data_IF_244115037573
#
_entry.id   IF_244115037573
#
_cell.length_a   1.000
_cell.length_b   1.000
_cell.length_c   1.000
_cell.angle_alpha   90.00
_cell.angle_beta   90.00
_cell.angle_gamma   90.00
#
_symmetry.space_group_name_H-M   'P 1'
#
loop_
_entity.id
_entity.type
_entity.pdbx_description
1 polymer ?
#
# COMPACT_ATOMS: atom_id res chain seq x y z
N UNK A 1 19.25 23.00 -9.81
CA UNK A 1 18.24 22.32 -9.49
C UNK A 1 17.27 22.54 -8.28
N UNK A 2 16.28 22.13 -8.28
CA UNK A 2 15.29 22.46 -6.83
C UNK A 2 14.17 21.63 -6.52
N UNK A 3 13.16 22.23 -5.23
CA UNK A 3 11.71 21.31 -5.30
C UNK A 3 11.29 20.83 -6.96
N UNK A 4 11.56 21.80 -8.42
CA UNK A 4 11.04 21.21 -9.49
C UNK A 4 11.53 19.89 -9.78
N UNK A 5 12.55 19.37 -9.61
CA UNK A 5 12.96 18.39 -9.80
C UNK A 5 12.34 17.22 -9.18
N UNK A 6 11.91 17.39 -7.75
CA UNK A 6 11.04 16.73 -7.07
C UNK A 6 9.45 16.70 -7.64
N UNK A 7 8.76 17.47 -8.02
CA UNK A 7 7.58 17.69 -8.69
C UNK A 7 7.42 16.99 -9.95
N UNK A 8 8.99 17.13 -10.43
CA UNK A 8 8.70 16.51 -12.07
C UNK A 8 8.57 15.16 -11.77
N UNK A 9 9.72 14.54 -10.62
CA UNK A 9 9.59 13.24 -10.51
C UNK A 9 8.56 12.40 -10.27
N UNK A 10 7.38 12.93 -9.21
CA UNK A 10 6.02 12.12 -9.11
C UNK A 10 5.83 12.12 -10.54
N UNK A 11 5.71 12.13 -11.65
CA UNK A 11 5.22 11.71 -13.10
C UNK A 11 6.14 10.40 -13.17
N UNK A 12 6.79 9.95 -12.61
CA UNK A 12 7.17 8.67 -12.88
C UNK A 12 6.58 8.10 -12.24
N UNK A 13 6.00 7.77 -10.75
CA UNK A 13 5.17 7.33 -10.61
C UNK A 13 3.72 6.87 -10.98
N UNK A 14 3.34 7.54 -12.11
CA UNK A 14 1.93 7.07 -12.93
C UNK A 14 2.68 6.08 -14.00
N UNK A 15 4.29 6.21 -14.40
CA UNK A 15 4.54 5.25 -15.20
C UNK A 15 4.71 3.57 -14.96
N UNK A 16 5.26 3.68 -13.77
CA UNK A 16 5.01 1.87 -13.03
C UNK A 16 3.76 2.15 -12.93
N UNK A 17 3.40 0.33 -13.59
CA UNK A 17 2.59 -0.21 -13.46
C UNK A 17 2.56 -1.07 -12.25
N UNK A 18 2.03 -1.43 -11.41
CA UNK A 18 1.85 -2.52 -10.25
C UNK A 18 1.65 -3.68 -10.86
N UNK A 19 2.55 -4.88 -10.42
CA UNK A 19 2.06 -6.22 -10.64
C UNK A 19 2.53 -6.60 -12.12
N UNK A 20 3.95 -6.21 -12.49
CA UNK A 20 4.11 -6.32 -13.88
C UNK A 20 4.29 -7.35 -14.14
N UNK A 21 4.09 -7.53 -15.71
CA UNK A 21 3.78 -9.00 -16.47
C UNK A 21 2.88 -9.71 -15.90
N UNK A 22 2.02 -9.61 -15.70
CA UNK A 22 0.58 -10.44 -15.34
C UNK A 22 -0.48 -9.99 -16.02
N UNK A 23 -1.02 -10.43 -16.20
CA UNK A 23 -2.83 -10.11 -17.22
C UNK A 23 -3.75 -9.83 -15.91
N UNK A 24 -4.03 -8.73 -16.67
CA UNK A 24 -4.70 -7.52 -15.90
C UNK A 24 -6.41 -6.97 -16.65
N UNK A 25 -7.57 -6.88 -16.29
CA UNK A 25 -8.38 -6.22 -16.35
C UNK A 25 -8.15 -4.80 -16.15
N UNK A 26 -7.75 -4.16 -15.49
CA UNK A 26 -7.29 -2.95 -14.94
C UNK A 26 -5.96 -2.64 -14.87
N UNK A 27 -5.07 -1.88 -15.55
CA UNK A 27 -3.88 -1.38 -14.63
C UNK A 27 -3.93 -0.18 -13.73
N UNK A 28 -3.16 -0.76 -13.14
CA UNK A 28 -3.01 0.43 -11.54
C UNK A 28 -1.55 0.69 -11.74
N UNK A 29 -1.39 1.91 -11.46
CA UNK A 29 0.04 2.80 -12.13
C UNK A 29 0.42 3.45 -10.19
N UNK A 30 1.20 3.18 -9.60
CA UNK A 30 1.38 3.56 -8.14
C UNK A 30 1.16 4.72 -7.66
N UNK A 31 1.20 5.93 -8.61
CA UNK A 31 0.49 7.00 -7.88
C UNK A 31 -1.12 6.90 -7.96
N UNK A 32 -1.49 6.00 -8.72
CA UNK A 32 -3.28 5.73 -8.30
C UNK A 32 -3.43 4.90 -7.02
N UNK A 33 -2.57 3.95 -6.54
CA UNK A 33 -2.34 3.37 -5.62
C UNK A 33 -1.96 3.75 -4.53
N UNK A 34 -0.93 5.28 -4.39
CA UNK A 34 -0.73 5.85 -3.28
C UNK A 34 -1.95 6.86 -2.91
N UNK A 35 -2.73 7.42 -3.97
CA UNK A 35 -3.94 8.01 -4.13
C UNK A 35 -4.96 7.41 -3.20
N UNK A 36 -5.48 5.85 -3.24
CA UNK A 36 -6.37 5.37 -2.86
C UNK A 36 -5.40 5.22 -1.50
N UNK A 37 -4.47 4.54 -1.30
CA UNK A 37 -4.06 4.27 0.59
C UNK A 37 -4.28 5.89 0.92
N UNK A 38 -4.02 6.83 0.40
CA UNK A 38 -4.41 8.32 1.20
C UNK A 38 -5.85 8.05 1.52
N UNK A 39 -6.63 7.43 1.07
CA UNK A 39 -8.14 7.78 0.65
C UNK A 39 -8.64 6.66 1.84
N UNK A 40 -8.21 5.24 1.74
CA UNK A 40 -8.66 4.54 2.56
C UNK A 40 -7.76 4.96 4.49
N UNK A 41 -6.44 5.26 4.41
CA UNK A 41 -5.98 5.73 5.51
C UNK A 41 -6.81 7.01 6.57
N UNK A 42 -7.41 7.96 5.42
CA UNK A 42 -8.03 9.13 6.13
C UNK A 42 -9.30 8.59 6.71
N UNK A 43 -9.86 7.84 6.47
CA UNK A 43 -11.15 6.73 6.82
C UNK A 43 -10.78 6.10 7.70
N UNK A 44 -9.70 5.10 7.58
CA UNK A 44 -9.56 4.44 8.74
C UNK A 44 -9.23 5.38 10.54
N UNK A 45 -8.75 6.53 10.30
CA UNK A 45 -8.14 7.22 10.79
C UNK A 45 -9.43 8.27 11.94
N UNK A 46 -10.54 8.56 10.85
CA UNK A 46 -11.65 8.46 11.09
C UNK A 46 -12.29 7.56 12.27
N UNK A 47 -12.55 6.51 11.74
CA UNK A 47 -12.94 5.44 12.38
C UNK A 47 -11.60 5.26 14.08
N UNK A 48 -10.82 5.48 14.22
CA UNK A 48 -9.85 5.45 14.98
C UNK A 48 -10.36 6.77 16.24
N UNK A 49 -10.55 7.40 15.38
CA UNK A 49 -10.97 9.08 16.10
C UNK A 49 -12.46 8.75 16.92
N UNK A 50 -13.01 8.24 16.00
CA UNK A 50 -14.46 7.97 16.48
C UNK A 50 -14.22 6.86 17.72
N UNK A 51 -13.51 6.05 17.85
CA UNK A 51 -12.78 5.20 19.38
C UNK A 51 -12.44 6.02 20.21
N UNK A 52 -12.06 7.43 20.15
CA UNK A 52 -11.05 8.04 20.83
C UNK A 52 -9.46 8.31 21.02
N UNK A 53 -9.37 7.03 19.75
CA UNK A 53 -7.94 7.25 19.22
C UNK A 53 -7.36 8.91 18.83
N UNK A 54 -6.26 9.56 19.45
CA UNK A 54 -5.82 10.53 18.39
C UNK A 54 -4.70 10.05 17.51
N UNK A 55 -5.10 11.02 16.65
CA UNK A 55 -4.46 10.78 14.90
C UNK A 55 -3.00 12.15 15.21
N UNK A 56 -2.06 12.13 14.71
CA UNK A 56 -1.48 12.95 13.81
C UNK A 56 -1.49 13.18 12.61
N UNK A 57 -2.48 14.08 12.10
CA UNK A 57 -2.86 14.17 10.58
C UNK A 57 -2.39 14.07 9.75
N UNK A 58 -1.00 14.96 10.17
CA UNK A 58 0.19 15.94 9.22
C UNK A 58 1.03 14.58 9.03
N UNK A 59 1.82 14.10 10.34
CA UNK A 59 2.40 12.23 10.04
C UNK A 59 1.83 11.57 9.13
N UNK A 60 0.24 11.34 9.18
CA UNK A 60 -0.43 9.99 8.52
C UNK A 60 -0.59 10.69 6.93
N UNK A 61 -0.76 12.01 6.78
CA UNK A 61 -0.61 12.57 5.63
C UNK A 61 0.56 12.40 4.75
N UNK A 62 1.60 12.77 5.52
CA UNK A 62 2.76 12.62 4.99
C UNK A 62 3.59 10.93 4.97
N UNK A 63 3.31 10.20 5.48
CA UNK A 63 3.80 8.85 5.33
C UNK A 63 2.65 7.94 4.03
N UNK A 64 1.28 8.46 4.81
CA UNK A 64 0.44 7.76 3.23
C UNK A 64 0.73 7.83 1.54
N UNK A 65 0.97 9.85 1.48
CA UNK A 65 1.47 9.77 0.18
C UNK A 65 2.40 9.59 -0.55
N UNK A 66 3.57 9.55 0.48
CA UNK A 66 5.24 9.43 0.08
C UNK A 66 5.73 7.44 0.60
N UNK A 67 4.68 6.92 0.99
CA UNK A 67 5.39 5.68 1.40
C UNK A 67 6.12 4.26 -0.14
N UNK A 68 5.42 4.82 -1.01
CA UNK A 68 6.20 4.29 -2.25
C UNK A 68 6.79 5.13 -3.05
N UNK A 69 7.25 6.39 -2.53
CA UNK A 69 7.71 7.18 -3.79
C UNK A 69 9.33 6.48 -3.82
N UNK A 70 10.00 5.60 -3.03
CA UNK A 70 10.96 5.00 -3.70
C UNK A 70 11.21 4.07 -4.62
N UNK A 71 10.33 4.00 -5.07
CA UNK A 71 9.74 3.10 -6.27
C UNK A 71 10.11 3.61 -7.76
N UNK A 72 10.17 5.42 -7.78
CA UNK A 72 10.55 6.16 -8.89
C UNK A 72 12.14 5.28 -9.22
N UNK A 73 13.11 4.97 -8.46
CA UNK A 73 14.20 4.36 -8.57
C UNK A 73 14.23 2.83 -9.15
N UNK A 74 13.81 2.40 -8.34
CA UNK A 74 13.77 0.29 -8.06
C UNK A 74 12.13 0.36 -8.95
N UNK A 75 11.67 0.96 -9.31
CA UNK A 75 10.74 -0.07 -10.12
C UNK A 75 9.51 -0.88 -9.03
N UNK A 76 8.15 -1.16 -9.44
CA UNK A 76 7.12 -2.21 -8.21
C UNK A 76 8.27 -3.49 -8.36
N UNK A 77 9.05 -4.17 -7.77
CA UNK A 77 9.28 -4.99 -7.30
C UNK A 77 8.62 -6.30 -7.07
N UNK A 78 8.18 -7.27 -7.69
CA UNK A 78 7.54 -8.47 -7.33
C UNK A 78 7.38 -8.88 -6.32
N UNK A 79 6.10 -8.67 -5.53
CA UNK A 79 6.38 -9.33 -3.93
C UNK A 79 6.98 -10.83 -3.58
N UNK A 80 6.90 -12.46 -4.54
CA UNK A 80 7.76 -13.26 -4.58
C UNK A 80 8.86 -13.17 -4.47
N UNK A 81 9.46 -12.01 -5.57
CA UNK A 81 11.11 -11.80 -5.33
C UNK A 81 11.55 -11.21 -4.16
N UNK A 82 10.52 -9.95 -3.54
CA UNK A 82 10.85 -9.03 -2.55
C UNK A 82 10.86 -9.53 -1.16
N UNK A 83 10.37 -10.65 -1.03
CA UNK A 83 9.84 -11.87 0.24
C UNK A 83 10.71 -13.11 -0.33
N UNK A 84 11.78 -13.32 -0.90
CA UNK A 84 12.09 -14.71 -1.29
C UNK A 84 13.17 -14.82 -0.17
N UNK A 85 13.71 -14.09 0.33
CA UNK A 85 14.52 -13.94 1.82
C UNK A 85 14.57 -12.83 2.48
N UNK A 86 14.58 -13.05 4.20
CA UNK A 86 14.91 -11.84 4.79
C UNK A 86 16.01 -11.09 4.23
N UNK A 87 17.12 -11.39 3.75
CA UNK A 87 18.55 -10.50 3.76
C UNK A 87 17.83 -9.46 2.21
N UNK A 88 17.54 -10.29 1.80
CA UNK A 88 17.08 -9.72 -0.10
C UNK A 88 16.05 -8.57 0.09
N UNK A 89 15.34 -9.12 0.96
CA UNK A 89 14.33 -7.51 1.23
C UNK A 89 14.66 -6.56 1.80
N UNK A 90 15.58 -6.55 2.61
CA UNK A 90 16.44 -5.73 3.86
C UNK A 90 17.68 -5.27 2.76
N UNK A 91 18.12 -6.04 2.12
CA UNK A 91 18.94 -5.20 1.04
C UNK A 91 18.19 -4.67 -0.01
N UNK A 92 16.93 -4.52 -0.56
CA UNK A 92 16.21 -3.86 -1.43
C UNK A 92 16.24 -2.51 -0.76
N UNK A 93 15.47 -2.91 0.69
CA UNK A 93 15.07 -1.57 1.38
C UNK A 93 16.48 -0.59 1.26
N UNK A 94 17.15 -1.14 2.06
CA UNK A 94 18.91 -0.22 2.00
C UNK A 94 18.92 0.32 0.64
N UNK A 95 18.77 -0.31 -0.61
CA UNK A 95 18.90 0.40 -2.03
C UNK A 95 18.29 1.45 -2.04
N UNK A 96 16.92 1.31 -2.24
CA UNK A 96 15.59 2.25 -2.08
C UNK A 96 16.02 3.28 -1.21
N UNK A 97 16.09 3.29 0.04
CA UNK A 97 16.34 4.41 0.79
C UNK A 97 18.00 4.94 0.63
N UNK A 98 18.88 4.56 0.34
CA UNK A 98 20.22 5.33 -0.31
C UNK A 98 19.79 5.99 -1.42
N UNK A 99 18.92 5.68 -2.41
CA UNK A 99 18.72 5.93 -3.55
C UNK A 99 17.90 7.60 -3.33
N UNK A 100 16.82 7.40 -2.39
CA UNK A 100 16.41 8.60 -2.04
C UNK A 100 16.90 9.51 -1.48
N UNK A 101 17.97 9.03 -0.89
CA UNK A 101 18.78 10.10 -0.05
C UNK A 101 19.47 10.52 -0.92
N UNK A 102 20.30 10.08 -1.91
CA UNK A 102 21.31 10.52 -3.24
C UNK A 102 20.40 11.64 -3.30
N UNK A 103 19.26 11.54 -3.94
CA UNK A 103 18.02 12.30 -4.31
C UNK A 103 18.00 13.58 -3.63
N UNK A 104 18.00 13.50 -2.34
CA UNK A 104 17.49 14.77 -1.57
C UNK A 104 18.42 15.08 -1.27
N UNK A 105 19.81 14.36 -1.59
CA UNK A 105 21.37 15.29 -1.27
C UNK A 105 21.25 16.26 -2.79
N UNK A 106 21.08 15.59 -3.82
CA UNK A 106 21.66 16.32 -4.90
C UNK A 106 20.59 17.69 -5.28
N UNK A 107 19.35 17.38 -5.29
CA UNK A 107 17.96 18.01 -5.62
C UNK A 107 17.52 18.80 -4.50
N UNK A 108 17.27 18.35 -3.40
CA UNK A 108 16.64 19.64 -2.28
C UNK A 108 17.41 20.85 -1.91
N UNK A 109 16.82 21.63 -1.97
CA UNK A 109 17.84 22.82 -1.16
C UNK A 109 17.90 22.13 0.70
N UNK A 110 19.29 22.77 1.21
CA UNK A 110 19.68 22.58 2.03
C UNK A 110 18.55 22.85 3.55
N UNK A 111 17.97 23.84 3.16
CA UNK A 111 16.72 24.38 4.09
C UNK A 111 15.47 23.50 4.21
N UNK A 112 15.35 22.43 3.11
CA UNK A 112 14.09 21.38 3.15
C UNK A 112 14.81 19.82 3.45
N UNK A 113 15.82 19.31 2.96
CA UNK A 113 16.60 18.36 2.99
C UNK A 113 15.92 17.61 4.74
N UNK A 114 16.33 17.80 5.38
CA UNK A 114 15.67 17.35 7.12
C UNK A 114 14.02 16.83 6.60
N UNK A 115 13.26 18.26 6.16
CA UNK A 115 11.71 17.25 6.20
C UNK A 115 11.80 16.84 4.97
N UNK A 116 12.24 16.74 3.45
CA UNK A 116 12.19 15.80 3.07
C UNK A 116 12.52 14.12 3.13
N UNK A 117 13.29 13.83 3.80
CA UNK A 117 14.12 12.62 4.49
C UNK A 117 13.05 11.94 5.19
N UNK A 118 11.92 12.88 6.11
CA UNK A 118 11.56 12.28 6.87
C UNK A 118 10.00 12.10 6.01
N UNK A 119 9.53 12.77 5.47
CA UNK A 119 8.33 12.20 4.28
C UNK A 119 8.83 11.57 3.77
N UNK A 120 9.93 11.10 3.24
CA UNK A 120 9.99 10.02 2.15
C UNK A 120 10.27 8.80 2.75
N UNK A 121 10.76 8.89 4.33
CA UNK A 121 11.52 7.59 4.56
C UNK A 121 10.75 7.09 5.79
N UNK A 122 10.36 7.95 6.29
CA UNK A 122 8.91 7.49 7.17
C UNK A 122 8.03 6.76 6.48
N UNK A 123 7.72 5.57 6.74
CA UNK A 123 7.19 4.47 6.33
C UNK A 123 5.98 3.83 7.38
N UNK A 124 5.56 2.48 7.28
CA UNK A 124 4.98 1.56 8.31
C UNK A 124 6.24 1.72 9.50
N UNK A 125 5.58 2.27 11.09
CA UNK A 125 6.18 2.11 11.85
C UNK A 125 5.32 1.58 13.12
N UNK A 126 5.33 1.25 14.51
CA UNK A 126 4.77 1.23 15.35
C UNK A 126 3.68 1.76 15.81
N UNK A 127 3.41 3.06 15.27
CA UNK A 127 3.09 4.28 15.44
C UNK A 127 1.34 3.84 15.07
N UNK A 128 0.08 4.75 15.62
CA UNK A 128 -1.47 4.34 14.85
C UNK A 128 -1.26 4.93 13.77
N UNK A 129 -0.47 5.75 13.40
CA UNK A 129 -0.61 6.32 11.53
C UNK A 129 0.52 5.55 10.74
N UNK A 130 1.48 4.93 11.17
CA UNK A 130 1.97 3.59 10.54
C UNK A 130 1.61 2.32 10.31
N UNK A 131 0.43 2.00 11.17
CA UNK A 131 -0.74 0.86 11.31
C UNK A 131 -1.25 1.28 10.52
N UNK A 132 -1.97 2.56 10.41
CA UNK A 132 -3.42 2.79 9.51
C UNK A 132 -2.97 2.76 8.16
N UNK A 133 -1.29 3.27 7.85
CA UNK A 133 -0.66 2.92 6.55
C UNK A 133 -0.51 1.73 6.10
N UNK A 134 -0.16 0.62 7.05
CA UNK A 134 -0.20 -0.51 6.89
C UNK A 134 -1.47 -1.23 6.47
N UNK A 135 -2.54 -0.82 6.85
CA UNK A 135 -3.63 -1.72 7.36
C UNK A 135 -4.19 -0.89 5.71
N UNK A 136 -4.22 0.33 5.27
CA UNK A 136 -4.55 1.22 3.99
C UNK A 136 -3.48 0.49 2.51
N UNK A 137 -2.57 0.37 2.83
CA UNK A 137 -1.68 -0.51 1.86
C UNK A 137 -2.34 -2.18 1.37
N UNK A 138 -2.67 -2.65 2.28
CA UNK A 138 -3.29 -3.80 2.29
C UNK A 138 -4.45 -3.59 1.90
N UNK A 139 -5.48 -2.80 2.00
CA UNK A 139 -6.61 -2.49 1.90
C UNK A 139 -6.76 -2.78 0.36
N UNK A 140 -5.86 -1.66 -0.31
CA UNK A 140 -5.61 -1.27 -1.66
C UNK A 140 -5.26 -2.79 -2.23
N UNK A 141 -4.56 -3.76 -1.91
CA UNK A 141 -4.44 -5.00 -2.58
C UNK A 141 -5.31 -5.69 -2.52
N UNK A 142 -6.15 -6.11 -1.04
CA UNK A 142 -7.56 -6.63 -1.34
C UNK A 142 -8.44 -5.99 -2.81
N UNK A 143 -8.56 -4.89 -2.67
CA UNK A 143 -9.43 -4.36 -3.57
C UNK A 143 -9.32 -4.38 -5.31
N UNK A 144 -7.35 -4.74 -5.30
CA UNK A 144 -6.85 -4.59 -6.74
C UNK A 144 -7.34 -6.20 -6.78
N UNK A 145 -6.59 -6.86 -5.88
CA UNK A 145 -6.65 -8.53 -6.38
C UNK A 145 -8.52 -9.23 -6.63
N UNK A 146 -9.42 -8.48 -5.55
CA UNK A 146 -11.12 -8.83 -5.50
C UNK A 146 -11.45 -8.59 -6.95
N UNK A 147 -11.58 -7.11 -7.46
CA UNK A 147 -12.02 -6.41 -8.55
C UNK A 147 -11.14 -7.12 -9.95
N UNK A 148 -10.02 -7.80 -10.03
CA UNK A 148 -9.58 -8.67 -11.29
C UNK A 148 -9.83 -10.48 -10.77
N UNK A 149 -10.53 -10.44 -9.78
CA UNK A 149 -10.47 -11.68 -9.31
C UNK A 149 -12.27 -12.11 -9.53
N UNK A 150 -12.90 -10.80 -8.99
CA UNK A 150 -14.52 -10.58 -9.22
C UNK A 150 -14.90 -10.38 -10.94
N UNK A 151 -13.94 -10.41 -12.07
CA UNK A 151 -14.26 -9.78 -13.40
C UNK A 151 -13.73 -11.44 -14.03
N UNK A 152 -13.32 -12.46 -13.02
CA UNK A 152 -13.02 -13.46 -13.87
C UNK A 152 -11.15 -14.26 -14.33
N UNK A 153 -10.71 -13.05 -13.53
CA UNK A 153 -9.33 -13.42 -13.68
C UNK A 153 -8.55 -14.65 -12.57
N UNK A 154 -7.83 -15.64 -13.23
CA UNK A 154 -7.63 -17.01 -12.44
C UNK A 154 -6.02 -16.73 -12.34
N UNK A 155 -5.39 -15.43 -12.57
CA UNK A 155 -3.96 -15.47 -12.27
C UNK A 155 -3.74 -16.17 -10.76
N UNK A 156 -2.95 -16.50 -10.28
CA UNK A 156 -2.74 -17.04 -8.92
C UNK A 156 -2.08 -16.41 -7.90
N UNK A 157 -1.79 -15.64 -8.90
CA UNK A 157 -1.23 -14.25 -8.22
C UNK A 157 -1.92 -13.47 -7.20
N UNK A 158 -3.10 -13.07 -8.38
CA UNK A 158 -4.45 -12.61 -7.44
C UNK A 158 -5.02 -13.11 -6.28
N UNK A 159 -5.39 -14.45 -6.28
CA UNK A 159 -5.54 -15.25 -5.56
C UNK A 159 -4.37 -15.26 -3.92
N UNK A 160 -3.71 -15.25 -3.90
CA UNK A 160 -2.29 -15.06 -3.35
C UNK A 160 -2.40 -13.72 -2.90
N UNK A 161 -2.37 -12.66 -3.73
CA UNK A 161 -2.82 -11.31 -2.56
C UNK A 161 -3.76 -11.16 -2.25
N UNK A 162 -4.48 -11.59 -2.83
CA UNK A 162 -5.70 -11.52 -1.96
C UNK A 162 -6.08 -11.75 -0.06
N UNK A 163 -5.58 -13.09 -0.58
CA UNK A 163 -5.42 -14.01 0.60
C UNK A 163 -4.39 -13.55 2.00
N UNK A 164 -3.38 -13.50 1.26
CA UNK A 164 -2.23 -12.47 2.54
C UNK A 164 -2.46 -11.23 2.61
N UNK A 165 -3.16 -10.84 2.01
CA UNK A 165 -3.42 -9.37 2.36
C UNK A 165 -5.00 -9.11 3.79
N UNK A 166 -5.65 -10.22 3.33
CA UNK A 166 -6.28 -10.10 4.14
C UNK A 166 -6.02 -10.85 5.82
N UNK A 167 -5.28 -11.75 5.61
CA UNK A 167 -4.47 -12.34 6.79
C UNK A 167 -3.45 -11.30 7.50
N UNK A 168 -2.90 -10.34 6.90
CA UNK A 168 -2.14 -9.70 7.55
C UNK A 168 -2.91 -8.35 8.44
N UNK A 169 -4.05 -7.97 7.30
CA UNK A 169 -5.05 -6.94 8.23
C UNK A 169 -5.61 -7.53 9.42
N UNK A 170 -5.99 -8.74 9.27
CA UNK A 170 -6.56 -9.06 10.54
C UNK A 170 -5.92 -9.51 11.56
N UNK A 171 -4.20 -9.28 11.45
CA UNK A 171 -3.25 -9.41 12.65
C UNK A 171 -3.38 -7.88 13.55
N UNK A 172 -3.39 -7.25 12.27
CA UNK A 172 -3.35 -5.73 12.81
C UNK A 172 -4.58 -5.37 14.23
N UNK A 173 -3.94 -4.74 15.48
CA UNK A 173 -5.20 -4.67 16.34
C UNK A 173 -5.40 -3.34 16.32
N UNK A 174 -6.33 -2.71 15.69
CA UNK A 174 -6.75 -1.52 15.38
C UNK A 174 -8.14 -1.45 15.13
N UNK A 175 -9.22 -0.72 15.68
CA UNK A 175 -10.95 -0.85 15.60
C UNK A 175 -11.36 -0.50 14.62
N UNK A 176 -10.53 -0.03 13.12
CA UNK A 176 -11.01 0.78 11.95
C UNK A 176 -10.68 -0.89 11.23
N UNK A 177 -9.69 -1.91 11.90
CA UNK A 177 -9.51 -3.38 11.20
C UNK A 177 -10.70 -4.34 11.71
N UNK A 178 -11.09 -3.76 12.83
CA UNK A 178 -12.88 -4.48 13.58
C UNK A 178 -13.77 -3.97 12.20
N UNK A 179 -13.71 -2.75 12.64
CA UNK A 179 -15.00 -2.11 11.34
C UNK A 179 -14.82 -2.45 9.74
N UNK A 180 -13.53 -3.02 9.32
CA UNK A 180 -13.30 -3.25 7.84
C UNK A 180 -13.96 -4.96 7.91
N UNK A 181 -13.58 -5.91 8.83
CA UNK A 181 -13.89 -7.52 8.73
C UNK A 181 -15.59 -7.55 9.27
N UNK A 182 -16.04 -6.43 10.43
CA UNK A 182 -17.33 -6.40 10.16
C UNK A 182 -18.47 -6.12 9.73
N UNK A 183 -17.80 -4.85 8.59
CA UNK A 183 -18.90 -4.09 7.83
C UNK A 183 -19.03 -3.80 6.45
N UNK A 184 -17.47 -3.67 5.89
CA UNK A 184 -16.77 -2.96 4.62
C UNK A 184 -16.56 -4.86 3.74
N UNK A 185 -15.88 -5.25 4.79
CA UNK A 185 -15.77 -7.21 4.04
C UNK A 185 -16.69 -7.83 3.59
N UNK A 186 -18.01 -7.64 4.73
CA UNK A 186 -19.73 -8.44 3.87
C UNK A 186 -20.07 -7.63 2.81
N UNK A 187 -19.91 -6.83 2.49
CA UNK A 187 -20.36 -5.76 1.65
C UNK A 187 -19.98 -5.83 0.20
N UNK A 188 -18.47 -6.45 0.72
CA UNK A 188 -17.74 -6.53 -1.23
C UNK A 188 -17.76 -8.08 -1.18
N UNK A 189 -18.50 -9.28 -0.34
CA UNK A 189 -18.73 -10.29 -0.62
C UNK A 189 -20.52 -10.53 -1.31
N UNK A 190 -21.19 -9.23 -0.52
CA UNK A 190 -22.59 -9.49 -1.53
C UNK A 190 -22.20 -8.87 -2.71
N UNK A 191 -21.16 -8.51 -3.72
CA UNK A 191 -21.18 -7.96 -4.98
C UNK A 191 -21.49 -9.28 -5.36
N UNK A 192 -22.12 -9.11 -6.89
CA UNK A 192 -21.96 -10.14 -8.01
C UNK A 192 -20.86 -10.38 -8.81
N UNK A 193 -20.23 -11.55 -8.69
CA UNK A 193 -18.92 -12.12 -9.30
C UNK A 193 -19.14 -12.96 -10.70
N UNK A 194 -18.89 -13.03 -11.85
CA UNK A 194 -18.20 -13.67 -13.37
C UNK A 194 -16.70 -14.58 -12.89
N UNK A 195 -16.50 -14.42 -11.29
CA UNK A 195 -15.56 -15.41 -11.27
C UNK A 195 -15.20 -16.57 -11.07
N UNK A 196 -14.91 -17.94 -11.72
CA UNK A 196 -14.75 -19.08 -11.87
C UNK A 196 -13.94 -19.81 -10.13
N UNK A 197 -13.94 -18.36 -9.55
CA UNK A 197 -13.20 -18.72 -8.08
C UNK A 197 -13.53 -18.62 -7.16
N UNK A 198 -14.08 -19.58 -6.07
CA UNK A 198 -14.67 -18.83 -4.84
C UNK A 198 -14.34 -18.42 -3.89
N UNK A 199 -14.21 -16.55 -4.48
CA UNK A 199 -13.93 -15.57 -3.48
C UNK A 199 -13.70 -15.72 -2.14
N UNK A 200 -15.56 -16.20 -1.75
CA UNK A 200 -15.84 -16.31 -0.29
C UNK A 200 -15.68 -17.51 0.27
N UNK A 201 -15.05 -18.56 0.13
CA UNK A 201 -14.20 -19.63 0.44
C UNK A 201 -12.89 -18.95 0.41
N UNK A 202 -12.19 -18.61 -0.19
CA UNK A 202 -10.89 -17.86 0.17
C UNK A 202 -10.84 -16.79 1.31
N UNK A 203 -11.64 -16.20 1.33
CA UNK A 203 -11.79 -15.13 2.40
C UNK A 203 -12.34 -15.83 3.91
N UNK A 204 -12.68 -17.27 3.95
CA UNK A 204 -13.70 -17.67 5.18
C UNK A 204 -12.06 -18.28 5.15
N UNK A 205 -11.25 -18.87 4.38
CA UNK A 205 -9.94 -19.77 4.50
C UNK A 205 -8.71 -18.72 5.23
N UNK A 206 -8.99 -17.57 4.85
CA UNK A 206 -8.35 -16.44 5.31
C UNK A 206 -8.23 -16.01 6.29
N UNK A 207 -9.26 -15.74 6.77
CA UNK A 207 -10.06 -15.63 8.13
C UNK A 207 -9.77 -16.22 9.26
N UNK A 208 -9.96 -17.60 9.28
CA UNK A 208 -9.34 -18.95 10.21
C UNK A 208 -7.89 -18.91 10.32
N UNK A 209 -7.29 -18.39 9.44
CA UNK A 209 -5.62 -18.14 9.98
C UNK A 209 -5.35 -17.45 11.28
#
# INVERSE_FOLDING_TARGET
MGIHTYFRSLNELERIIRCPGKFKFEEHSVSAHSWKVVQYAKTLADIEEAHGIQIDWKKLYEITSSHDYGEIFIGDIKTPVKHSSVQLRQLIQQVEEGMVDHFIDEHIPEDFKAIFRRQLREGKDSSVEGLILEVADKMDQVYEAFTELQRGNTEKEFVIMYRNALIKIKHIQLNCVEYFLEHILPDMMNEETLSPIDIRRITEEALAV
#
